data_IF_215964239594
#
_entry.id   IF_215964239594
#
_cell.length_a   1.000
_cell.length_b   1.000
_cell.length_c   1.000
_cell.angle_alpha   90.00
_cell.angle_beta   90.00
_cell.angle_gamma   90.00
#
_symmetry.space_group_name_H-M   'P 1'
#
loop_
_entity.id
_entity.type
_entity.pdbx_description
1 polymer ?
#
# COMPACT_ATOMS: atom_id res chain seq x y z
N UNK A 1 -70.02 -34.85 -7.08
CA UNK A 1 -70.86 -33.08 -6.45
C UNK A 1 -70.11 -32.27 -6.07
N UNK A 2 -70.88 -31.59 -6.45
CA UNK A 2 -70.30 -30.14 -6.37
C UNK A 2 -70.27 -29.84 -4.63
N UNK A 3 -69.27 -29.04 -4.21
CA UNK A 3 -69.68 -27.69 -3.15
C UNK A 3 -68.60 -26.35 -3.06
N UNK A 4 -68.63 -25.25 -3.95
CA UNK A 4 -68.22 -23.56 -3.51
C UNK A 4 -68.42 -23.74 -2.06
N UNK A 5 -66.96 -22.96 -1.57
CA UNK A 5 -67.50 -22.17 -0.72
C UNK A 5 -66.45 -20.94 -0.78
N UNK A 6 -67.14 -19.78 -1.19
CA UNK A 6 -67.23 -18.11 -1.16
C UNK A 6 -67.38 -18.11 0.74
N UNK A 7 -65.79 -16.88 1.26
CA UNK A 7 -65.87 -16.36 2.26
C UNK A 7 -64.54 -15.77 2.68
N UNK A 8 -64.22 -15.08 2.83
CA UNK A 8 -64.31 -13.49 2.83
C UNK A 8 -63.55 -12.44 3.19
N UNK A 9 -63.46 -11.40 2.08
CA UNK A 9 -62.69 -10.21 2.61
C UNK A 9 -62.47 -9.45 4.11
N UNK A 10 -61.72 -9.21 4.94
CA UNK A 10 -61.90 -8.44 6.22
C UNK A 10 -60.92 -7.49 5.28
N UNK A 11 -61.28 -6.22 5.29
CA UNK A 11 -60.82 -5.03 5.14
C UNK A 11 -60.59 -4.65 6.81
N UNK A 12 -58.77 -4.16 6.64
CA UNK A 12 -57.94 -3.19 7.61
C UNK A 12 -58.39 -1.64 7.87
N UNK A 13 -58.33 -0.99 8.66
CA UNK A 13 -59.20 0.11 8.75
C UNK A 13 -57.43 0.86 8.60
N UNK A 14 -57.68 1.53 7.90
CA UNK A 14 -56.82 3.31 7.60
C UNK A 14 -56.87 3.63 9.07
N UNK A 15 -55.62 3.85 9.79
CA UNK A 15 -55.62 4.71 10.78
C UNK A 15 -54.86 6.03 10.10
N UNK A 16 -55.89 7.10 10.09
CA UNK A 16 -54.88 8.60 9.46
C UNK A 16 -54.98 9.27 11.22
N UNK A 17 -53.07 9.01 11.13
CA UNK A 17 -52.66 9.78 12.07
C UNK A 17 -52.93 11.22 11.82
N UNK A 18 -53.19 12.59 12.95
CA UNK A 18 -53.53 13.87 12.74
C UNK A 18 -52.50 14.38 12.90
N UNK A 19 -51.99 15.38 12.20
CA UNK A 19 -50.57 16.36 12.32
C UNK A 19 -50.99 17.31 13.27
N UNK A 20 -50.20 17.40 14.00
CA UNK A 20 -50.15 18.50 15.29
C UNK A 20 -49.69 19.68 14.42
N UNK A 21 -50.01 20.50 14.59
CA UNK A 21 -49.48 21.65 13.98
C UNK A 21 -49.26 22.57 15.09
N UNK A 22 -48.18 22.66 16.09
CA UNK A 22 -47.96 23.10 17.33
C UNK A 22 -47.30 25.22 16.46
N UNK A 23 -48.39 26.05 16.80
CA UNK A 23 -48.04 27.29 16.26
C UNK A 23 -47.12 27.80 17.61
N UNK A 24 -46.44 28.67 17.34
CA UNK A 24 -45.72 29.72 18.34
C UNK A 24 -45.14 29.93 19.56
N UNK A 25 -44.21 29.99 19.70
CA UNK A 25 -43.52 30.83 20.65
C UNK A 25 -42.31 31.62 20.46
N UNK A 26 -42.15 32.67 21.46
CA UNK A 26 -41.86 33.87 20.21
C UNK A 26 -39.91 33.72 20.72
N UNK A 27 -38.99 34.36 19.60
CA UNK A 27 -38.01 34.87 19.79
C UNK A 27 -37.45 35.79 20.76
N UNK A 28 -36.87 34.94 21.53
CA UNK A 28 -36.06 35.91 22.98
C UNK A 28 -34.37 36.31 22.15
N UNK A 29 -34.48 37.42 21.84
CA UNK A 29 -33.27 38.26 21.17
C UNK A 29 -32.01 37.98 22.36
N UNK A 30 -31.62 37.01 22.04
CA UNK A 30 -30.20 36.64 23.34
C UNK A 30 -29.12 38.44 22.76
N UNK A 31 -28.85 38.80 23.66
CA UNK A 31 -27.97 39.93 23.12
C UNK A 31 -26.54 38.86 23.33
N UNK A 32 -25.44 39.46 22.45
CA UNK A 32 -24.38 39.03 22.38
C UNK A 32 -23.47 39.56 22.94
N UNK A 33 -23.29 38.54 24.10
CA UNK A 33 -22.13 38.02 25.38
C UNK A 33 -20.90 38.42 24.61
N UNK A 34 -20.25 39.09 24.95
CA UNK A 34 -18.93 39.67 24.72
C UNK A 34 -18.01 38.78 24.91
N UNK A 35 -17.45 37.41 24.05
CA UNK A 35 -16.29 36.62 24.20
C UNK A 35 -14.92 37.19 24.60
N UNK A 36 -14.10 36.75 25.14
CA UNK A 36 -12.74 37.32 25.52
C UNK A 36 -11.71 37.10 24.75
N UNK A 37 -10.69 37.80 24.33
CA UNK A 37 -10.14 37.27 23.00
C UNK A 37 -9.21 36.36 23.47
N UNK A 38 -9.58 34.73 23.20
CA UNK A 38 -8.72 33.77 23.64
C UNK A 38 -8.62 32.08 23.21
N UNK A 39 -8.72 32.02 21.68
CA UNK A 39 -8.64 30.81 21.70
C UNK A 39 -8.47 31.03 19.98
N UNK A 40 -7.99 31.64 19.30
CA UNK A 40 -7.37 31.39 17.93
C UNK A 40 -7.89 29.20 17.63
N UNK A 41 -8.84 29.57 16.45
CA UNK A 41 -8.96 28.23 15.70
C UNK A 41 -8.10 28.41 14.95
N UNK A 42 -7.21 28.04 14.71
CA UNK A 42 -5.72 27.37 14.09
C UNK A 42 -6.33 26.94 13.22
N UNK A 43 -6.95 27.44 11.79
CA UNK A 43 -7.07 26.93 10.97
C UNK A 43 -6.16 26.03 9.86
N UNK A 44 -6.19 25.07 10.45
CA UNK A 44 -4.78 23.92 9.99
C UNK A 44 -4.72 24.36 8.03
N UNK A 45 -4.13 24.66 8.10
CA UNK A 45 -3.60 25.12 6.08
C UNK A 45 -3.72 23.64 6.08
N UNK A 46 -4.62 23.37 5.23
CA UNK A 46 -4.55 21.89 4.96
C UNK A 46 -4.18 21.78 2.99
N UNK A 47 -2.73 22.31 3.40
CA UNK A 47 -2.08 22.16 2.26
C UNK A 47 -0.20 21.29 2.75
N UNK A 48 -0.38 20.98 3.64
CA UNK A 48 0.37 19.69 4.12
C UNK A 48 -0.07 18.59 4.48
N UNK A 49 0.33 17.56 4.29
CA UNK A 49 -0.24 16.39 5.22
C UNK A 49 -1.30 15.18 4.95
N UNK A 50 -1.66 14.95 3.83
CA UNK A 50 -2.59 13.67 3.54
C UNK A 50 -1.95 12.26 2.90
N UNK A 51 -1.68 11.71 3.45
CA UNK A 51 -1.74 10.14 2.90
C UNK A 51 -3.06 9.51 2.43
N UNK A 52 -3.59 9.34 0.97
CA UNK A 52 -4.84 8.83 0.83
C UNK A 52 -5.06 7.66 1.47
N UNK A 53 -4.37 6.63 1.73
CA UNK A 53 -4.71 5.82 2.27
C UNK A 53 -4.05 5.24 3.47
N UNK A 54 -4.57 4.43 4.88
CA UNK A 54 -4.36 3.78 5.60
C UNK A 54 -4.78 2.00 5.98
N UNK A 55 -3.94 1.33 7.28
CA UNK A 55 -4.27 0.21 7.62
C UNK A 55 -4.08 -0.23 8.54
N UNK A 56 -5.72 -0.33 9.59
CA UNK A 56 -5.23 -0.93 10.85
C UNK A 56 -5.68 -2.11 10.95
N UNK A 57 -5.41 -2.69 12.10
CA UNK A 57 -5.11 -4.50 11.91
C UNK A 57 -5.15 -4.86 13.33
N UNK A 58 -5.89 -6.35 13.18
CA UNK A 58 -6.26 -7.07 14.52
C UNK A 58 -5.65 -8.54 14.40
N UNK A 59 -4.96 -8.47 15.69
CA UNK A 59 -4.31 -9.70 15.91
C UNK A 59 -5.69 -10.88 15.92
N UNK A 60 -5.18 -12.48 15.14
CA UNK A 60 -5.65 -13.50 15.49
C UNK A 60 -6.81 -13.77 16.20
N UNK A 61 -8.00 -13.18 15.89
CA UNK A 61 -9.66 -13.61 16.00
C UNK A 61 -10.52 -13.78 15.28
N UNK A 62 -10.87 -14.49 14.11
CA UNK A 62 -12.27 -14.43 13.56
C UNK A 62 -13.43 -13.89 13.88
N UNK A 63 -13.72 -14.08 15.26
CA UNK A 63 -15.21 -13.26 15.57
C UNK A 63 -14.89 -11.26 15.04
N UNK A 64 -13.79 -11.04 15.53
CA UNK A 64 -13.61 -9.73 14.81
C UNK A 64 -13.84 -9.11 13.56
N UNK A 65 -13.77 -9.94 12.65
CA UNK A 65 -13.66 -9.90 11.26
C UNK A 65 -15.19 -9.50 11.30
N UNK A 66 -16.35 -10.92 11.80
CA UNK A 66 -17.82 -10.92 11.72
C UNK A 66 -18.24 -9.85 12.09
N UNK A 67 -17.52 -8.86 13.46
CA UNK A 67 -18.61 -7.96 14.08
C UNK A 67 -17.92 -7.06 13.32
N UNK A 68 -16.84 -6.40 12.75
CA UNK A 68 -16.19 -5.65 12.32
C UNK A 68 -17.27 -5.58 11.16
N UNK A 69 -17.33 -6.37 9.84
CA UNK A 69 -18.00 -6.61 8.72
C UNK A 69 -19.65 -6.31 9.44
N UNK A 70 -20.25 -6.78 10.36
CA UNK A 70 -21.35 -6.54 10.51
C UNK A 70 -21.84 -5.07 11.10
N UNK A 71 -20.61 -4.11 11.69
CA UNK A 71 -20.75 -3.15 12.26
C UNK A 71 -20.82 -2.41 10.89
N UNK A 72 -20.09 -2.06 10.15
CA UNK A 72 -19.82 -1.00 8.96
C UNK A 72 -20.86 -0.86 8.25
N UNK A 73 -21.22 -2.10 7.80
CA UNK A 73 -22.31 -3.02 6.56
C UNK A 73 -23.33 -1.70 7.38
N UNK A 74 -23.82 -1.92 8.52
CA UNK A 74 -24.89 -1.20 9.17
C UNK A 74 -24.83 0.30 9.39
N UNK A 75 -23.44 0.98 9.34
CA UNK A 75 -23.42 2.50 9.06
C UNK A 75 -24.04 3.35 8.19
N UNK A 76 -24.38 4.78 8.25
CA UNK A 76 -25.51 5.21 7.37
C UNK A 76 -24.04 5.78 6.33
N UNK A 77 -24.97 5.47 4.76
CA UNK A 77 -24.24 6.11 3.82
C UNK A 77 -23.40 4.82 3.41
N UNK A 78 -23.40 3.44 3.99
CA UNK A 78 -22.14 2.46 3.42
C UNK A 78 -23.55 2.22 2.28
N UNK A 79 -22.32 1.71 0.91
CA UNK A 79 -22.98 0.73 -0.07
C UNK A 79 -21.53 0.34 -0.30
N UNK A 80 -22.39 -1.08 -0.65
CA UNK A 80 -21.52 -2.37 -0.65
C UNK A 80 -21.17 -2.56 -1.96
N UNK A 81 -20.01 -2.55 -2.43
CA UNK A 81 -19.14 -2.54 -3.81
C UNK A 81 -18.87 -3.99 -4.20
N UNK A 82 -18.13 -5.02 -3.76
CA UNK A 82 -18.24 -5.89 -3.76
C UNK A 82 -17.13 -6.90 -3.65
N UNK A 83 -16.46 -7.76 -3.93
CA UNK A 83 -15.81 -9.07 -2.86
C UNK A 83 -14.47 -8.63 -3.06
N UNK A 84 -13.70 -7.99 -2.11
CA UNK A 84 -11.76 -7.92 -1.91
C UNK A 84 -11.29 -9.28 -1.60
N UNK A 85 -10.84 -9.80 -2.58
CA UNK A 85 -9.66 -11.04 -2.55
C UNK A 85 -8.62 -10.64 -3.05
N UNK A 86 -7.41 -11.27 -2.64
CA UNK A 86 -6.22 -11.63 -2.84
C UNK A 86 -4.98 -12.31 -2.98
N UNK A 87 -4.41 -12.46 -3.82
CA UNK A 87 -3.57 -14.03 -3.24
C UNK A 87 -1.94 -13.51 -3.54
N UNK A 88 -1.33 -13.47 -2.34
CA UNK A 88 -0.37 -13.08 -2.10
C UNK A 88 0.88 -14.44 -1.86
N UNK A 89 1.97 -14.57 -2.78
CA UNK A 89 3.29 -15.32 -3.31
C UNK A 89 4.20 -15.13 -2.45
N UNK A 90 5.49 -15.41 -2.29
CA UNK A 90 6.96 -15.65 -2.14
C UNK A 90 7.28 -16.71 -3.01
N UNK A 91 8.67 -15.97 -3.86
CA UNK A 91 9.42 -16.83 -4.23
C UNK A 91 10.78 -16.50 -4.41
N UNK A 92 11.51 -16.97 -4.29
CA UNK A 92 13.21 -17.24 -3.99
C UNK A 92 14.05 -17.46 -5.31
N UNK A 93 15.13 -16.43 -5.40
CA UNK A 93 16.13 -16.76 -6.66
C UNK A 93 17.26 -18.21 -5.79
N UNK A 94 17.58 -18.97 -6.99
CA UNK A 94 18.24 -19.65 -7.01
C UNK A 94 19.41 -19.28 -7.51
N UNK A 95 19.40 -18.34 -8.17
CA UNK A 95 20.68 -17.84 -8.65
C UNK A 95 21.40 -16.54 -7.62
N UNK A 96 22.77 -16.50 -7.55
CA UNK A 96 23.39 -15.60 -6.65
C UNK A 96 23.18 -14.10 -7.46
N UNK A 97 23.21 -12.53 -6.92
CA UNK A 97 22.27 -12.81 -5.41
C UNK A 97 21.08 -13.25 -4.70
N UNK A 98 21.29 -14.05 -3.29
CA UNK A 98 19.68 -14.21 -2.96
C UNK A 98 18.41 -13.67 -3.10
N UNK A 99 17.81 -13.72 -4.10
CA UNK A 99 16.61 -12.32 -3.71
C UNK A 99 15.34 -13.04 -3.55
N UNK A 100 14.49 -11.73 -2.77
CA UNK A 100 13.06 -12.29 -2.86
C UNK A 100 12.15 -11.86 -3.42
N UNK A 101 10.71 -12.25 -4.25
CA UNK A 101 9.88 -11.58 -5.05
C UNK A 101 8.83 -12.32 -4.15
N UNK A 102 7.55 -11.13 -4.34
CA UNK A 102 6.55 -11.54 -3.57
C UNK A 102 5.27 -10.85 -4.76
N UNK A 103 4.56 -11.36 -5.11
CA UNK A 103 3.49 -11.63 -5.66
C UNK A 103 2.45 -11.31 -5.23
N UNK A 104 1.68 -10.14 -5.90
CA UNK A 104 0.05 -9.82 -5.24
C UNK A 104 -0.93 -9.87 -6.37
N UNK A 105 -1.62 -10.67 -6.57
CA UNK A 105 -2.87 -10.85 -7.31
C UNK A 105 -4.20 -9.92 -7.08
N UNK A 106 -3.92 -8.63 -7.96
CA UNK A 106 -5.26 -7.68 -7.61
C UNK A 106 -6.19 -7.57 -8.81
N UNK A 107 -7.06 -7.65 -8.70
CA UNK A 107 -8.04 -7.77 -9.50
C UNK A 107 -7.43 -8.89 -11.22
N UNK A 108 -7.17 -7.63 -11.85
CA UNK A 108 -6.55 -8.56 -13.21
C UNK A 108 -4.69 -8.04 -13.44
N UNK A 109 -4.60 -7.58 -12.14
CA UNK A 109 -3.20 -6.88 -12.10
C UNK A 109 -2.33 -8.24 -11.06
N UNK A 110 -1.03 -8.58 -11.37
CA UNK A 110 0.35 -8.31 -10.62
C UNK A 110 1.03 -8.04 -10.34
N UNK A 111 1.05 -7.40 -8.94
CA UNK A 111 2.18 -6.47 -8.19
C UNK A 111 3.05 -7.27 -7.72
N UNK A 112 4.07 -6.65 -7.95
CA UNK A 112 5.62 -7.80 -7.60
C UNK A 112 6.59 -7.13 -6.90
N UNK A 113 6.60 -7.20 -5.85
CA UNK A 113 8.07 -6.14 -4.77
C UNK A 113 8.99 -7.42 -5.03
N UNK A 114 10.08 -6.75 -5.74
CA UNK A 114 11.11 -7.49 -5.54
C UNK A 114 12.41 -6.85 -4.53
N UNK A 115 12.96 -7.26 -3.58
CA UNK A 115 13.69 -6.98 -2.67
C UNK A 115 14.93 -7.97 -2.78
N UNK A 116 16.04 -7.11 -2.60
CA UNK A 116 17.38 -7.53 -2.14
C UNK A 116 17.93 -7.12 -1.00
N UNK A 117 17.67 -7.92 0.27
CA UNK A 117 18.32 -7.62 1.47
C UNK A 117 19.17 -7.51 1.79
N UNK A 118 20.77 -8.36 0.78
CA UNK A 118 21.77 -8.23 0.87
C UNK A 118 22.62 -7.04 0.43
N UNK A 119 21.16 -6.27 -0.19
CA UNK A 119 21.64 -4.48 -0.40
C UNK A 119 21.85 -3.79 0.38
N UNK A 120 21.52 -3.71 1.39
CA UNK A 120 21.78 -3.03 2.53
C UNK A 120 23.54 -3.52 3.36
N UNK A 121 23.42 -4.59 3.32
CA UNK A 121 24.93 -4.46 4.14
C UNK A 121 25.82 -4.06 2.80
N UNK A 122 25.45 -3.90 1.38
CA UNK A 122 26.48 -3.13 0.29
C UNK A 122 27.17 -2.03 0.55
N UNK A 123 26.52 -0.92 0.62
CA UNK A 123 26.97 0.31 0.71
C UNK A 123 28.39 -0.26 2.07
N UNK A 124 27.73 -0.53 3.20
CA UNK A 124 28.85 -0.25 4.31
C UNK A 124 29.82 -1.26 3.87
N UNK A 125 29.84 -2.47 3.04
CA UNK A 125 30.83 -2.95 2.65
C UNK A 125 31.48 -2.11 1.64
N UNK A 126 31.03 -1.39 1.04
CA UNK A 126 31.34 -0.93 -0.24
C UNK A 126 32.18 0.59 0.28
N UNK A 127 31.70 1.46 1.79
CA UNK A 127 32.44 2.10 2.55
C UNK A 127 33.45 1.49 3.06
N UNK A 128 33.60 0.51 3.76
CA UNK A 128 34.98 -0.42 4.35
C UNK A 128 35.79 -0.81 3.02
N UNK A 129 35.44 -1.03 1.45
CA UNK A 129 36.53 -1.40 0.70
C UNK A 129 37.24 -0.08 0.30
N UNK A 130 36.36 0.87 -0.15
CA UNK A 130 37.25 2.38 -0.35
C UNK A 130 38.12 3.01 1.02
N UNK A 131 37.60 2.37 2.24
CA UNK A 131 38.62 3.14 3.11
C UNK A 131 39.84 2.33 3.22
N UNK A 132 39.41 0.93 2.92
CA UNK A 132 40.59 -0.07 2.97
C UNK A 132 41.66 1.00 1.70
N UNK A 133 41.26 0.50 0.55
CA UNK A 133 41.83 1.68 -0.37
C UNK A 133 42.70 2.81 -0.21
N UNK A 134 41.89 3.64 0.31
CA UNK A 134 42.66 5.09 0.95
C UNK A 134 43.91 4.50 1.81
N UNK A 135 43.48 3.85 2.87
CA UNK A 135 44.85 3.44 3.74
C UNK A 135 45.50 2.95 3.02
N UNK A 136 45.41 1.84 1.76
CA UNK A 136 46.33 1.30 0.69
C UNK A 136 47.46 2.45 0.29
N UNK A 137 46.77 3.37 -0.08
CA UNK A 137 46.89 4.40 -1.58
C UNK A 137 48.08 5.46 -0.25
N UNK A 138 47.99 6.03 0.72
CA UNK A 138 48.31 6.52 1.76
C UNK A 138 49.84 5.95 2.36
N UNK A 139 49.84 4.62 2.55
CA UNK A 139 50.71 3.71 3.25
C UNK A 139 51.56 3.43 1.57
N UNK A 140 51.56 3.46 0.59
CA UNK A 140 52.17 3.51 -0.58
C UNK A 140 52.78 4.71 -0.74
N UNK A 141 51.92 6.07 -0.34
CA UNK A 141 52.76 7.35 -0.53
C UNK A 141 53.73 7.53 0.46
N UNK A 142 53.54 6.58 1.74
CA UNK A 142 54.40 7.19 2.23
C UNK A 142 55.46 6.50 2.53
N UNK A 143 55.39 5.13 1.78
CA UNK A 143 56.82 4.23 2.02
C UNK A 143 57.50 4.91 0.55
N UNK A 144 57.34 6.00 -0.25
CA UNK A 144 58.39 6.96 -1.07
C UNK A 144 59.39 6.46 -0.10
N UNK A 145 60.82 6.61 -0.19
CA UNK A 145 62.17 6.97 0.58
C UNK A 145 62.23 8.36 -0.35
N UNK A 146 62.22 9.16 1.12
CA UNK A 146 63.21 10.09 0.53
C UNK A 146 64.35 9.96 0.22
N UNK A 147 64.92 9.96 -1.42
CA UNK A 147 66.28 9.82 -1.93
C UNK A 147 67.14 11.19 -1.31
N UNK A 148 67.72 10.44 -0.31
CA UNK A 148 68.87 11.61 0.16
C UNK A 148 69.77 11.19 -0.89
N UNK A 149 69.90 12.84 -1.14
CA UNK A 149 71.25 12.51 -2.57
C UNK A 149 72.56 11.70 -2.43
N UNK A 150 72.89 11.74 -3.13
CA UNK A 150 74.23 10.53 -3.97
C UNK A 150 73.97 9.10 -3.93
N UNK A 151 73.47 8.72 -4.96
CA UNK A 151 73.49 7.16 -5.62
C UNK A 151 73.27 7.11 -6.78
N UNK A 152 74.29 6.85 -8.08
CA UNK A 152 73.97 6.86 -9.24
C UNK A 152 73.59 5.16 -9.09
N UNK A 153 72.26 4.90 -9.90
CA UNK A 153 71.61 3.71 -10.10
C UNK A 153 72.13 3.31 -11.50
N UNK A 154 72.73 2.09 -11.70
CA UNK A 154 73.11 1.28 -13.00
C UNK A 154 71.72 0.90 -13.36
N UNK A 155 71.33 0.89 -14.34
CA UNK A 155 70.42 0.16 -14.93
C UNK A 155 70.72 -1.08 -15.65
N UNK A 156 70.03 -1.64 -15.28
CA UNK A 156 70.50 -3.17 -16.14
C UNK A 156 70.05 -3.00 -17.75
N UNK A 157 70.64 -3.98 -18.50
CA UNK A 157 70.30 -3.67 -19.73
C UNK A 157 69.13 -4.22 -20.38
N UNK A 158 68.02 -4.54 -19.75
CA UNK A 158 66.55 -4.94 -20.29
C UNK A 158 65.73 -3.99 -19.65
N UNK A 159 65.91 -2.96 -19.29
CA UNK A 159 65.67 -1.52 -19.17
C UNK A 159 64.16 -1.67 -18.63
N UNK A 160 64.21 -2.34 -17.67
CA UNK A 160 62.62 -2.80 -16.92
C UNK A 160 62.92 -2.14 -15.59
N UNK A 161 62.20 -0.85 -14.77
CA UNK A 161 62.50 -0.30 -13.65
C UNK A 161 61.67 -1.68 -12.83
N UNK A 162 61.69 -1.43 -11.75
CA UNK A 162 60.96 -2.11 -10.45
C UNK A 162 59.56 -1.53 -10.54
N UNK A 163 59.13 -1.29 -11.35
CA UNK A 163 57.62 -0.75 -11.19
C UNK A 163 57.04 -1.77 -10.26
N UNK A 164 56.37 -0.64 -9.16
CA UNK A 164 55.15 -1.06 -8.26
C UNK A 164 53.85 -1.39 -9.04
N UNK A 165 53.69 -2.65 -8.61
CA UNK A 165 52.27 -3.27 -9.30
C UNK A 165 51.46 -2.29 -8.83
N UNK A 166 50.55 -1.46 -9.11
CA UNK A 166 49.29 -1.33 -8.53
C UNK A 166 48.35 -2.38 -8.31
N UNK A 167 47.98 -1.46 -7.01
CA UNK A 167 47.40 -2.66 -6.10
C UNK A 167 46.09 -2.94 -6.94
N UNK A 168 45.97 -3.79 -7.27
CA UNK A 168 44.94 -4.77 -8.08
C UNK A 168 44.13 -4.41 -7.73
N UNK A 169 43.24 -3.42 -8.23
CA UNK A 169 42.00 -2.84 -7.88
C UNK A 169 40.95 -4.10 -7.99
N UNK A 170 40.18 -4.81 -6.88
CA UNK A 170 39.19 -5.85 -6.75
C UNK A 170 38.19 -4.90 -7.02
N UNK A 171 37.38 -5.51 -8.06
CA UNK A 171 36.03 -5.43 -9.06
C UNK A 171 35.44 -5.01 -8.10
N UNK A 172 34.81 -3.86 -7.83
CA UNK A 172 33.69 -3.21 -7.39
C UNK A 172 32.73 -3.67 -7.90
N UNK A 173 31.82 -4.45 -6.84
CA UNK A 173 30.82 -5.45 -7.57
C UNK A 173 29.64 -4.90 -8.51
N UNK A 174 29.28 -4.44 -9.04
CA UNK A 174 27.90 -3.86 -9.72
C UNK A 174 27.58 -5.05 -10.52
N UNK A 175 25.89 -4.82 -10.26
CA UNK A 175 25.83 -3.48 -10.53
C UNK A 175 24.83 -3.00 -9.04
N UNK A 176 24.99 -1.89 -8.92
CA UNK A 176 24.07 -0.62 -7.87
C UNK A 176 22.73 -1.06 -8.41
N UNK A 177 22.03 -2.20 -8.09
CA UNK A 177 20.49 -2.40 -8.09
C UNK A 177 19.93 -2.27 -7.22
N UNK A 178 18.52 -1.24 -7.03
CA UNK A 178 17.62 -0.80 -6.62
C UNK A 178 17.26 -2.09 -5.35
N UNK A 179 17.22 -1.62 -4.07
CA UNK A 179 17.17 -2.52 -2.91
C UNK A 179 15.47 -2.69 -3.17
N UNK A 180 14.65 -1.83 -3.44
CA UNK A 180 13.58 -2.75 -3.45
C UNK A 180 13.03 -1.77 -4.98
N UNK A 181 12.07 -2.91 -5.88
CA UNK A 181 11.49 -2.96 -7.08
C UNK A 181 10.12 -3.22 -7.42
N UNK A 182 9.16 -2.42 -7.55
CA UNK A 182 8.13 -2.57 -7.92
C UNK A 182 7.41 -2.74 -9.50
N UNK A 183 6.99 -3.54 -9.44
CA UNK A 183 6.18 -3.71 -11.04
C UNK A 183 4.91 -4.11 -10.89
N UNK A 184 4.37 -3.80 -11.92
CA UNK A 184 2.97 -4.14 -12.23
C UNK A 184 2.79 -4.59 -13.48
N UNK A 185 2.29 -5.84 -13.66
CA UNK A 185 1.87 -6.98 -15.05
C UNK A 185 0.73 -7.07 -15.31
N UNK A 186 -0.18 -7.10 -16.39
CA UNK A 186 -1.21 -7.80 -16.81
C UNK A 186 -1.12 -8.36 -18.22
N UNK A 187 -1.67 -9.27 -18.00
CA UNK A 187 -2.69 -9.97 -16.99
C UNK A 187 -1.72 -11.18 -15.98
N UNK A 188 -2.14 -11.66 -15.24
CA UNK A 188 -1.97 -12.02 -13.96
C UNK A 188 -1.20 -13.33 -13.73
N UNK A 189 -1.78 -14.02 -15.27
CA UNK A 189 -1.44 -15.43 -15.38
C UNK A 189 0.29 -15.14 -16.10
N UNK A 190 0.54 -13.73 -16.80
CA UNK A 190 1.49 -13.79 -17.62
C UNK A 190 2.66 -14.11 -16.68
N UNK A 191 2.99 -13.83 -15.34
CA UNK A 191 4.20 -13.70 -14.11
C UNK A 191 4.92 -15.30 -14.12
N UNK A 192 3.96 -16.04 -14.03
CA UNK A 192 4.24 -17.23 -13.89
C UNK A 192 4.52 -18.08 -15.42
N UNK A 193 3.74 -17.78 -15.92
CA UNK A 193 4.34 -18.32 -17.88
C UNK A 193 5.50 -17.49 -17.91
N UNK A 194 5.63 -16.48 -17.61
CA UNK A 194 7.22 -15.75 -17.98
C UNK A 194 8.27 -16.31 -17.14
N UNK A 195 8.00 -16.40 -15.75
CA UNK A 195 8.89 -17.33 -15.59
C UNK A 195 9.51 -17.87 -16.13
N UNK A 196 8.21 -19.09 -16.09
CA UNK A 196 8.52 -21.10 -17.29
C UNK A 196 9.55 -20.39 -18.33
N UNK A 197 8.65 -19.97 -19.25
CA UNK A 197 9.25 -19.35 -20.38
C UNK A 197 10.93 -18.88 -20.55
N UNK A 198 11.07 -18.21 -19.40
CA UNK A 198 12.68 -17.33 -19.70
C UNK A 198 13.47 -18.28 -18.96
N UNK A 199 13.22 -19.77 -18.06
CA UNK A 199 13.78 -20.66 -17.61
C UNK A 199 14.01 -19.60 -16.15
N UNK A 200 13.63 -18.84 -15.71
CA UNK A 200 14.18 -18.04 -14.44
C UNK A 200 14.36 -19.02 -13.33
N UNK A 201 15.38 -18.73 -12.43
CA UNK A 201 15.72 -19.32 -11.58
C UNK A 201 15.36 -18.71 -10.20
N UNK A 202 13.44 -18.62 -10.24
CA UNK A 202 12.99 -18.63 -9.23
C UNK A 202 12.18 -19.65 -8.82
N UNK A 203 12.40 -19.90 -7.26
CA UNK A 203 11.60 -21.57 -6.97
C UNK A 203 10.19 -20.61 -5.92
N UNK A 204 9.15 -21.23 -6.37
CA UNK A 204 7.91 -20.62 -5.36
C UNK A 204 8.35 -21.31 -4.16
N UNK A 205 7.75 -20.32 -3.08
CA UNK A 205 7.72 -20.91 -1.71
C UNK A 205 6.51 -21.59 -1.08
N UNK A 206 6.37 -22.27 0.06
CA UNK A 206 4.84 -22.94 0.47
C UNK A 206 4.49 -21.51 1.19
N UNK A 207 4.97 -20.64 1.55
CA UNK A 207 4.59 -19.60 2.60
C UNK A 207 3.34 -18.88 1.29
N UNK A 208 2.15 -19.29 1.51
CA UNK A 208 0.77 -18.06 0.49
C UNK A 208 -0.09 -17.69 1.43
N UNK A 209 0.15 -16.20 1.54
CA UNK A 209 -1.11 -15.50 2.09
C UNK A 209 -2.08 -15.31 1.70
N UNK A 210 -4.06 -14.98 1.99
CA UNK A 210 -5.26 -14.91 1.02
C UNK A 210 -5.64 -13.76 2.13
N UNK A 211 -6.11 -12.43 1.33
CA UNK A 211 -6.90 -12.06 2.01
C UNK A 211 -8.14 -11.74 1.14
N UNK A 212 -9.43 -12.27 2.22
CA UNK A 212 -10.56 -12.03 1.79
C UNK A 212 -11.51 -11.50 2.06
N UNK A 213 -12.22 -10.63 2.01
CA UNK A 213 -13.24 -9.58 2.40
C UNK A 213 -14.15 -9.11 1.18
N UNK A 214 -14.25 -7.49 1.98
CA UNK A 214 -15.57 -7.02 1.26
C UNK A 214 -15.07 -5.82 0.93
N UNK A 215 -15.51 -4.56 -0.44
CA UNK A 215 -14.98 -3.13 -0.69
C UNK A 215 -16.32 -2.54 -0.26
N UNK A 216 -16.56 -1.30 0.69
CA UNK A 216 -17.23 -0.86 0.69
C UNK A 216 -17.45 0.58 0.23
N UNK A 217 -17.95 1.57 0.16
CA UNK A 217 -17.59 3.12 0.35
C UNK A 217 -19.12 3.72 1.17
N UNK A 218 -18.07 4.61 1.81
CA UNK A 218 -18.88 5.36 2.94
C UNK A 218 -18.83 6.74 2.29
N UNK A 219 -20.37 7.96 2.06
CA UNK A 219 -20.05 8.34 1.43
C UNK A 219 -19.71 8.29 0.01
N UNK A 220 -19.30 9.68 -0.39
CA UNK A 220 -18.57 9.71 -1.98
C UNK A 220 -17.46 9.93 -1.65
N UNK A 221 -16.54 10.10 -0.90
CA UNK A 221 -15.04 10.17 -0.65
C UNK A 221 -14.33 9.22 0.22
N UNK A 222 -14.97 7.87 0.65
CA UNK A 222 -14.26 7.11 1.22
C UNK A 222 -14.45 5.50 0.93
N UNK A 223 -13.21 4.88 0.54
CA UNK A 223 -13.53 3.17 0.23
C UNK A 223 -12.74 2.87 1.37
N UNK A 224 -13.57 1.87 1.96
CA UNK A 224 -13.32 0.94 2.76
C UNK A 224 -13.37 -0.63 2.62
N UNK A 225 -11.84 -1.39 2.37
CA UNK A 225 -11.65 -2.66 2.52
C UNK A 225 -11.45 -3.28 3.38
N UNK A 226 -12.10 -4.12 4.23
CA UNK A 226 -12.08 -5.04 4.94
C UNK A 226 -11.87 -6.25 4.84
N UNK A 227 -10.85 -7.29 5.06
CA UNK A 227 -10.87 -8.69 5.13
C UNK A 227 -10.44 -9.60 6.18
N UNK A 228 -10.48 -10.53 6.39
CA UNK A 228 -9.65 -11.28 7.07
C UNK A 228 -8.52 -11.77 6.39
N UNK A 229 -7.27 -12.66 6.94
CA UNK A 229 -5.59 -12.65 6.19
C UNK A 229 -5.56 -14.03 6.70
N UNK A 230 -5.49 -14.87 5.53
CA UNK A 230 -5.33 -16.28 5.67
C UNK A 230 -3.52 -16.67 5.34
N UNK A 231 -3.41 -17.52 5.85
CA UNK A 231 -2.03 -18.19 5.44
C UNK A 231 -2.17 -19.80 5.22
N UNK A 232 -2.72 -19.73 4.37
CA UNK A 232 -3.05 -21.39 3.57
C UNK A 232 -4.21 -21.44 4.34
N UNK A 233 -4.73 -22.14 5.25
CA UNK A 233 -6.33 -22.15 5.57
C UNK A 233 -5.98 -22.02 7.25
N UNK A 234 -5.34 -21.04 7.84
CA UNK A 234 -5.37 -20.71 9.04
C UNK A 234 -5.44 -19.27 9.07
N UNK A 235 -5.89 -19.15 9.96
CA UNK A 235 -6.35 -17.28 9.92
C UNK A 235 -5.42 -16.97 10.91
N UNK A 236 -5.06 -15.53 10.27
CA UNK A 236 -3.97 -15.07 10.95
C UNK A 236 -4.14 -13.45 11.47
N UNK A 237 -5.92 -13.03 10.91
CA UNK A 237 -6.02 -12.05 11.42
C UNK A 237 -7.48 -10.97 10.73
N UNK A 238 -7.66 -10.22 11.42
CA UNK A 238 -8.43 -9.08 10.13
C UNK A 238 -7.86 -8.01 9.92
N UNK A 239 -8.15 -7.62 9.10
CA UNK A 239 -7.45 -5.73 8.94
C UNK A 239 -8.41 -4.68 7.67
N UNK A 240 -8.29 -3.65 8.18
CA UNK A 240 -9.51 -2.57 7.38
C UNK A 240 -8.48 -1.69 6.70
N UNK A 241 -8.32 -1.85 5.71
CA UNK A 241 -8.22 -0.07 4.81
C UNK A 241 -8.82 0.63 4.17
N UNK A 242 -8.37 1.64 4.79
CA UNK A 242 -9.19 2.72 4.73
C UNK A 242 -8.62 3.79 3.29
N UNK A 243 -9.20 4.53 2.45
CA UNK A 243 -9.02 4.74 1.18
C UNK A 243 -9.09 6.66 1.32
N UNK A 244 -9.12 7.84 1.05
CA UNK A 244 -9.66 9.25 1.19
C UNK A 244 -9.91 9.33 -0.49
N UNK A 245 -11.09 9.30 -1.43
CA UNK A 245 -10.75 10.09 -2.72
C UNK A 245 -11.18 10.80 -2.87
N UNK A 246 -10.38 12.25 -2.59
CA UNK A 246 -9.53 12.89 -3.89
C UNK A 246 -8.07 13.12 -3.86
N UNK A 247 -7.55 11.89 -3.30
CA UNK A 247 -6.26 12.76 -3.15
C UNK A 247 -4.93 12.10 -3.41
N UNK A 248 -4.29 12.68 -4.52
CA UNK A 248 -3.21 12.04 -5.33
C UNK A 248 -1.67 12.65 -5.00
N UNK A 249 -1.65 13.14 -3.50
CA UNK A 249 -0.48 14.01 -3.18
C UNK A 249 0.38 12.61 -1.77
N UNK A 250 1.66 12.78 -2.33
CA UNK A 250 2.43 11.53 -1.31
C UNK A 250 2.33 11.97 0.04
N UNK A 251 2.15 10.59 0.71
CA UNK A 251 2.59 10.69 2.17
C UNK A 251 3.49 12.16 2.67
N UNK A 252 2.98 12.76 3.57
CA UNK A 252 4.17 13.91 4.51
C UNK A 252 5.01 12.62 5.50
N UNK A 253 6.43 12.48 5.26
CA UNK A 253 6.84 11.28 6.10
C UNK A 253 6.96 11.86 7.33
N UNK A 254 5.41 10.98 7.93
CA UNK A 254 5.11 11.17 9.41
C UNK A 254 5.78 10.15 10.08
N UNK A 255 6.41 9.78 11.42
CA UNK A 255 6.74 8.74 11.90
C UNK A 255 5.85 7.81 12.28
N UNK A 256 5.62 6.75 11.24
CA UNK A 256 4.67 5.92 10.78
C UNK A 256 3.51 6.46 11.21
N UNK A 257 3.19 7.13 12.21
CA UNK A 257 1.75 7.13 12.09
C UNK A 257 0.53 7.77 11.06
N UNK A 258 -0.53 6.78 11.32
CA UNK A 258 -1.54 7.79 9.90
C UNK A 258 -1.84 9.01 10.10
N UNK A 259 -1.98 9.55 8.71
CA UNK A 259 -2.47 10.91 9.08
C UNK A 259 -3.85 11.28 9.85
N UNK A 260 -4.15 12.43 10.71
CA UNK A 260 -5.33 12.73 11.73
C UNK A 260 -6.53 12.28 11.23
N UNK A 261 -6.74 12.56 10.12
CA UNK A 261 -7.85 12.51 9.42
C UNK A 261 -8.28 11.13 9.28
N UNK A 262 -7.65 9.92 8.85
CA UNK A 262 -7.70 8.87 9.00
C UNK A 262 -7.51 7.80 10.04
N UNK A 263 -6.67 8.55 11.08
CA UNK A 263 -7.11 8.07 12.30
C UNK A 263 -8.47 8.70 12.54
N UNK A 264 -8.88 9.44 12.52
CA UNK A 264 -10.00 10.03 13.13
C UNK A 264 -11.77 9.27 12.42
N UNK A 265 -11.22 8.98 11.37
CA UNK A 265 -11.84 8.42 10.81
C UNK A 265 -12.34 6.62 10.84
N UNK A 266 -11.02 6.18 11.02
CA UNK A 266 -10.93 5.09 11.39
C UNK A 266 -11.31 4.98 12.69
N UNK A 267 -11.20 6.01 14.12
CA UNK A 267 -11.59 5.59 14.90
C UNK A 267 -13.42 5.77 15.21
N UNK A 268 -14.06 6.58 14.45
CA UNK A 268 -15.65 6.82 14.09
C UNK A 268 -15.85 5.32 13.45
N UNK A 269 -15.62 4.87 12.68
CA UNK A 269 -16.12 3.71 11.80
C UNK A 269 -16.06 2.45 12.67
N UNK A 270 -14.97 2.23 13.85
CA UNK A 270 -14.76 1.10 14.55
C UNK A 270 -15.97 1.17 15.71
N UNK A 271 -16.42 -0.10 16.58
CA UNK A 271 -17.00 0.17 16.86
C UNK A 271 -16.07 0.29 18.65
N UNK A 272 -15.80 0.71 20.06
CA UNK A 272 -15.47 0.67 20.84
C UNK A 272 -14.82 -0.48 21.23
N UNK A 273 -15.58 -1.83 21.12
CA UNK A 273 -15.19 -2.57 21.43
C UNK A 273 -14.11 -3.61 20.83
N UNK A 274 -14.46 -2.95 19.65
CA UNK A 274 -12.77 -3.19 18.66
C UNK A 274 -11.50 -2.45 18.52
N UNK A 275 -11.43 -1.75 20.05
CA UNK A 275 -10.37 -0.43 19.54
C UNK A 275 -8.80 -0.76 19.77
N UNK A 276 -8.78 -2.15 19.82
CA UNK A 276 -7.54 -2.68 20.03
C UNK A 276 -6.69 -2.88 18.76
N UNK A 277 -7.05 -2.24 17.52
CA UNK A 277 -5.98 -2.42 16.28
C UNK A 277 -5.18 -1.67 16.31
N UNK A 278 -3.87 -2.19 15.65
CA UNK A 278 -2.72 -1.27 15.02
C UNK A 278 -2.65 -0.82 13.83
N UNK A 279 -2.32 0.53 13.72
CA UNK A 279 -2.29 0.73 12.24
C UNK A 279 -0.86 0.84 12.04
N UNK A 280 -0.81 -0.11 10.65
CA UNK A 280 0.50 -0.44 10.61
C UNK A 280 1.19 1.13 10.05
N UNK A 281 2.74 0.97 10.39
CA UNK A 281 3.45 1.94 10.26
C UNK A 281 4.11 2.12 8.85
N UNK A 282 3.19 2.98 8.23
CA UNK A 282 3.96 3.37 6.49
C UNK A 282 5.30 3.93 6.82
N UNK A 283 5.98 3.56 6.73
CA UNK A 283 7.70 4.21 6.91
C UNK A 283 8.10 4.01 5.37
N UNK A 284 7.79 4.99 4.15
CA UNK A 284 8.05 4.93 2.82
C UNK A 284 9.35 6.00 2.73
N UNK A 285 9.97 6.06 2.18
CA UNK A 285 10.78 7.51 1.51
C UNK A 285 9.89 8.04 0.54
N UNK A 286 9.70 9.06 0.30
CA UNK A 286 9.04 10.52 -0.75
C UNK A 286 9.85 9.11 -2.12
N UNK A 287 10.70 9.13 -2.17
CA UNK A 287 11.44 8.12 -3.16
C UNK A 287 10.64 7.03 -3.86
N UNK A 288 10.73 5.93 -2.62
CA UNK A 288 9.93 5.06 -3.24
C UNK A 288 8.13 4.93 -3.35
N UNK A 289 7.53 6.12 -2.37
CA UNK A 289 6.05 6.39 -3.06
C UNK A 289 6.03 6.93 -4.40
N UNK A 290 6.87 7.92 -4.84
CA UNK A 290 7.30 8.33 -6.38
C UNK A 290 7.41 7.27 -6.92
N UNK A 291 8.16 6.75 -7.25
CA UNK A 291 8.23 5.34 -7.99
C UNK A 291 7.02 4.52 -7.83
N UNK A 292 6.40 4.29 -7.06
CA UNK A 292 5.08 4.04 -6.81
C UNK A 292 3.95 4.66 -7.81
N UNK A 293 3.68 6.21 -7.60
CA UNK A 293 3.07 6.66 -8.06
C UNK A 293 3.43 7.11 -9.67
N UNK A 294 4.65 7.37 -10.16
CA UNK A 294 5.05 7.82 -11.46
C UNK A 294 5.36 6.75 -12.37
N UNK A 295 4.74 5.66 -12.50
CA UNK A 295 4.60 4.32 -13.42
C UNK A 295 4.11 4.65 -14.74
N UNK A 296 5.39 5.29 -15.79
CA UNK A 296 4.96 5.85 -17.15
C UNK A 296 4.33 5.30 -17.82
N UNK A 297 3.47 3.75 -17.45
CA UNK A 297 2.69 3.06 -17.58
C UNK A 297 1.08 3.87 -18.06
N UNK A 298 1.10 4.98 -16.97
CA UNK A 298 -0.31 5.90 -17.13
C UNK A 298 -0.22 6.73 -18.63
N UNK A 299 -0.66 5.68 -19.42
CA UNK A 299 -1.45 7.17 -20.52
C UNK A 299 -2.66 7.58 -19.80
N UNK A 300 -2.78 8.73 -19.90
CA UNK A 300 -4.15 9.68 -19.54
C UNK A 300 -5.40 8.91 -20.23
N UNK A 301 -6.67 8.33 -19.56
CA UNK A 301 -7.56 7.96 -20.11
C UNK A 301 -7.66 8.26 -21.38
N UNK A 302 -7.77 8.10 -22.82
CA UNK A 302 -7.96 8.64 -24.04
C UNK A 302 -9.25 9.27 -23.99
N UNK A 303 -9.95 10.34 -23.75
CA UNK A 303 -11.40 10.76 -23.23
C UNK A 303 -12.03 9.70 -24.25
N UNK A 304 -13.38 8.74 -23.58
CA UNK A 304 -14.07 8.08 -24.20
C UNK A 304 -15.06 9.65 -24.79
N UNK A 305 -14.87 9.74 -26.36
CA UNK A 305 -16.07 10.75 -26.30
C UNK A 305 -17.44 10.22 -26.09
N UNK A 306 -17.97 11.55 -25.46
CA UNK A 306 -19.54 11.20 -24.82
C UNK A 306 -20.18 10.77 -25.71
N UNK A 307 -20.29 9.11 -25.83
CA UNK A 307 -21.54 8.43 -26.28
C UNK A 307 -22.77 8.69 -25.40
N UNK A 308 -23.58 9.97 -24.96
CA UNK A 308 -24.51 10.25 -23.97
C UNK A 308 -25.98 8.58 -24.74
N UNK A 309 -25.94 8.20 -23.26
CA UNK A 309 -26.61 7.10 -23.61
C UNK A 309 -27.01 5.77 -22.23
N UNK A 310 -28.16 6.30 -21.86
CA UNK A 310 -29.28 5.83 -20.79
C UNK A 310 -29.08 5.27 -20.26
N UNK A 311 -29.64 5.91 -18.93
CA UNK A 311 -29.61 5.24 -17.05
C UNK A 311 -30.50 3.89 -17.16
N UNK A 312 -29.78 3.10 -17.12
CA UNK A 312 -30.48 1.97 -16.72
C UNK A 312 -30.73 2.08 -14.93
N UNK A 313 -31.94 2.07 -14.59
CA UNK A 313 -32.41 1.96 -13.63
C UNK A 313 -32.73 0.29 -13.04
N UNK A 314 -32.15 -0.16 -12.37
CA UNK A 314 -32.34 -1.82 -11.49
C UNK A 314 -31.35 -1.91 -10.88
N UNK A 315 -31.99 -2.70 -9.58
CA UNK A 315 -31.21 -2.80 -8.58
C UNK A 315 -30.63 -4.17 -8.61
N UNK A 316 -30.87 -4.66 -9.36
CA UNK A 316 -30.38 -6.44 -9.31
C UNK A 316 -28.91 -6.92 -9.80
N UNK A 317 -27.65 -6.55 -9.40
CA UNK A 317 -26.68 -7.48 -9.70
C UNK A 317 -25.64 -6.22 -10.58
N UNK A 318 -25.62 -4.90 -9.98
CA UNK A 318 -24.89 -4.33 -10.25
C UNK A 318 -23.08 -4.73 -10.44
N UNK A 319 -22.76 -5.88 -11.45
CA UNK A 319 -21.63 -5.89 -11.70
C UNK A 319 -20.76 -4.41 -11.82
N UNK A 320 -19.59 -4.44 -10.56
CA UNK A 320 -19.46 -2.93 -10.87
C UNK A 320 -18.68 -2.34 -12.56
N UNK A 321 -19.34 -1.41 -12.58
CA UNK A 321 -18.76 -0.78 -14.01
C UNK A 321 -16.99 -0.37 -13.61
N UNK A 322 -16.41 -0.93 -14.36
CA UNK A 322 -14.73 -0.43 -14.42
C UNK A 322 -14.48 1.20 -14.23
N UNK A 323 -15.24 1.96 -14.75
CA UNK A 323 -15.45 3.34 -15.04
C UNK A 323 -16.09 4.75 -13.59
N UNK A 324 -17.19 3.61 -12.97
CA UNK A 324 -17.96 4.22 -12.08
C UNK A 324 -16.96 4.84 -10.78
N UNK A 325 -15.87 3.59 -10.60
CA UNK A 325 -14.97 4.28 -9.13
C UNK A 325 -13.70 3.43 -10.05
N UNK A 326 -13.40 4.47 -11.23
CA UNK A 326 -11.49 3.82 -11.47
C UNK A 326 -10.55 3.90 -10.61
N UNK A 327 -10.83 2.05 -10.12
CA UNK A 327 -9.77 1.65 -9.20
C UNK A 327 -8.23 1.85 -10.24
N UNK A 328 -7.95 3.16 -10.61
CA UNK A 328 -7.17 3.55 -11.64
C UNK A 328 -5.76 2.70 -11.11
N UNK A 329 -5.10 2.11 -11.85
CA UNK A 329 -4.01 1.41 -12.35
C UNK A 329 -3.27 1.97 -11.08
N UNK A 330 -2.90 2.97 -10.80
CA UNK A 330 -2.26 3.39 -9.80
C UNK A 330 -3.12 3.12 -8.35
N UNK A 331 -4.38 3.07 -7.86
CA UNK A 331 -5.21 3.15 -6.80
C UNK A 331 -5.02 2.17 -6.26
N UNK A 332 -4.75 0.61 -7.35
CA UNK A 332 -4.74 -0.89 -6.83
C UNK A 332 -2.98 -0.82 -6.83
N UNK A 333 -2.38 -0.55 -7.82
CA UNK A 333 -0.68 -0.44 -7.55
C UNK A 333 -0.10 0.10 -6.16
N UNK A 334 -0.63 1.23 -5.71
CA UNK A 334 -0.90 1.94 -3.92
C UNK A 334 -0.90 0.57 -3.01
N UNK A 335 -2.58 0.38 -3.08
CA UNK A 335 -2.89 -0.61 -2.35
C UNK A 335 -2.13 -1.97 -2.09
N UNK A 336 -2.08 -2.21 -3.05
CA UNK A 336 -0.99 -3.15 -3.64
C UNK A 336 0.27 -3.71 -3.14
N UNK A 337 0.89 -2.30 -3.02
CA UNK A 337 2.09 -2.14 -2.47
C UNK A 337 2.29 -2.20 -0.82
N UNK A 338 1.30 -1.36 -0.51
CA UNK A 338 0.82 -1.50 1.75
C UNK A 338 0.72 -2.92 1.78
N UNK A 339 -0.37 -3.75 1.02
CA UNK A 339 -0.56 -4.98 1.36
C UNK A 339 0.39 -5.71 1.38
N UNK A 340 1.50 -5.83 0.40
CA UNK A 340 2.50 -6.77 -0.01
C UNK A 340 3.50 -6.29 1.48
N UNK A 341 3.47 -4.95 1.65
CA UNK A 341 4.79 -4.13 2.95
C UNK A 341 3.72 -5.11 3.95
N UNK A 342 2.96 -4.84 4.53
CA UNK A 342 2.14 -5.55 5.76
C UNK A 342 2.26 -6.84 5.99
N UNK A 343 2.12 -7.97 4.96
CA UNK A 343 2.74 -9.11 4.79
C UNK A 343 3.79 -9.05 5.18
N UNK A 344 4.95 -8.58 4.67
CA UNK A 344 6.17 -9.00 4.87
C UNK A 344 6.28 -8.72 6.10
N UNK A 345 5.98 -7.22 6.79
CA UNK A 345 6.46 -7.01 8.16
C UNK A 345 5.73 -7.74 9.00
N UNK A 346 4.69 -8.45 9.31
CA UNK A 346 3.90 -9.35 9.71
C UNK A 346 4.51 -11.02 9.43
N UNK A 347 5.46 -11.29 8.50
CA UNK A 347 5.98 -12.69 7.98
C UNK A 347 4.96 -13.61 7.82
N UNK A 348 3.84 -12.69 7.31
CA UNK A 348 2.63 -13.65 6.60
C UNK A 348 3.27 -14.48 4.95
N UNK A 349 4.77 -13.58 4.56
CA UNK A 349 5.22 -13.96 3.34
C UNK A 349 6.70 -14.03 3.84
N UNK A 350 7.66 -15.55 3.31
CA UNK A 350 8.47 -16.25 4.15
C UNK A 350 9.66 -15.38 2.96
#
# INVERSE_FOLDING_TARGET
MPQRSTRGSHGRPRMVVARRVIVGTPLVAVQPRALAPGRARKLIRCEDELMGSSIARWSSSPQIWVQLASHVMNLPNVEHRGRWKHLARSYRSSAYPDRFLFALVYGENVHILLEDRKSLERPAALEKIRAEQEAASQAAAAAVPTVEDDEVIILDAAGQEPGAVPPKIQNIPLPLHFRTTFISLKPPVVFEQFLGQVKAKWAPRPSTAIIEGITCTIGSDWVVRMGRILQGNVHKGTMLEVEYLPLLVPPPTTDGKPPAILAEFVASIIPQSLASFTFLPTRFSEQQWSEILNSADEVPPKPLGATEGIYSHGFEHATPHSTDWASGFAQERRSAFLLLRMLLDERLLI
#
